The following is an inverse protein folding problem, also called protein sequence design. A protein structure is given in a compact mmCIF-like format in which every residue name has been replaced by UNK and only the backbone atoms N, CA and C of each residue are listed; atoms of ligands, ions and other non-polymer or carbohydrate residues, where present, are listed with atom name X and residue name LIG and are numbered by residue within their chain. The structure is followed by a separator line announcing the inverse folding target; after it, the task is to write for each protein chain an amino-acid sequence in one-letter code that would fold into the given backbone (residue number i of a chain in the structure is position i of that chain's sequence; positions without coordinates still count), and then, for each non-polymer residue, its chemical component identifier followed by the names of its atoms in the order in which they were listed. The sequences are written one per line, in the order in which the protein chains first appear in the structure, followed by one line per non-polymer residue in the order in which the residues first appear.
data_IF_628913578921
#
_entry.id   IF_628913578921
#
_cell.length_a   1.000
_cell.length_b   1.000
_cell.length_c   1.000
_cell.angle_alpha   90.00
_cell.angle_beta   90.00
_cell.angle_gamma   90.00
#
_symmetry.space_group_name_H-M   'P 1'
#
loop_
_entity.id
_entity.type
_entity.pdbx_description
1 polymer ?
#
# COMPACT_ATOMS: atom_id res chain seq x y z
N UNK A 1 37.62 -125.56 -27.09
CA UNK A 1 37.60 -124.61 -25.70
C UNK A 1 36.81 -123.67 -26.30
N UNK A 2 35.46 -123.60 -25.91
CA UNK A 2 34.50 -122.26 -26.20
C UNK A 2 34.66 -121.20 -25.43
N UNK A 3 34.86 -119.83 -25.97
CA UNK A 3 34.90 -118.76 -24.66
C UNK A 3 33.00 -118.48 -25.13
N UNK A 4 32.59 -118.36 -23.88
CA UNK A 4 31.30 -118.31 -23.83
C UNK A 4 31.32 -116.74 -23.35
N UNK A 5 31.03 -115.68 -24.68
CA UNK A 5 30.85 -114.02 -24.94
C UNK A 5 30.04 -114.03 -23.94
N UNK A 6 30.45 -112.47 -22.83
CA UNK A 6 29.14 -112.61 -21.89
C UNK A 6 28.66 -111.24 -22.57
N UNK A 7 27.14 -111.98 -22.20
CA UNK A 7 25.67 -110.93 -22.63
C UNK A 7 25.96 -109.81 -22.83
N UNK A 8 26.47 -108.78 -23.31
CA UNK A 8 25.96 -107.17 -23.09
C UNK A 8 24.82 -106.72 -23.04
N UNK A 9 24.38 -106.00 -21.95
CA UNK A 9 23.39 -105.68 -21.57
C UNK A 9 23.08 -104.05 -21.85
N UNK A 10 22.28 -103.79 -22.92
CA UNK A 10 22.29 -102.09 -23.45
C UNK A 10 21.62 -101.44 -21.95
N UNK A 11 22.67 -100.05 -21.63
CA UNK A 11 22.44 -99.18 -21.07
C UNK A 11 20.07 -98.39 -21.33
N UNK A 12 19.83 -98.66 -20.66
CA UNK A 12 18.15 -97.95 -21.27
C UNK A 12 18.78 -96.58 -20.99
N UNK A 13 18.23 -95.82 -21.75
CA UNK A 13 18.67 -94.13 -21.88
C UNK A 13 17.39 -94.22 -21.49
N UNK A 14 17.24 -93.50 -20.25
CA UNK A 14 15.38 -92.88 -20.07
C UNK A 14 15.72 -91.68 -20.58
N UNK A 15 14.34 -91.54 -21.36
CA UNK A 15 13.83 -90.28 -21.90
C UNK A 15 12.94 -89.51 -21.21
N UNK A 16 13.85 -88.77 -20.23
CA UNK A 16 12.88 -87.55 -19.40
C UNK A 16 11.84 -87.59 -20.75
N UNK A 17 10.78 -87.40 -20.32
CA UNK A 17 9.30 -86.91 -20.98
C UNK A 17 9.37 -85.94 -20.52
N UNK A 18 9.96 -84.43 -20.29
CA UNK A 18 9.23 -83.02 -20.18
C UNK A 18 7.48 -83.03 -20.63
N UNK A 19 7.49 -82.99 -19.39
CA UNK A 19 5.62 -82.49 -19.23
C UNK A 19 5.49 -81.55 -19.92
N UNK A 20 4.32 -81.24 -20.66
CA UNK A 20 4.15 -79.87 -20.89
C UNK A 20 4.03 -78.76 -19.56
N UNK A 21 4.90 -78.01 -19.49
CA UNK A 21 4.69 -76.55 -18.33
C UNK A 21 2.91 -75.90 -18.40
N UNK A 22 2.29 -76.78 -17.68
CA UNK A 22 1.44 -76.28 -18.00
C UNK A 22 0.57 -74.22 -17.15
N UNK A 23 1.95 -73.98 -16.96
CA UNK A 23 1.96 -72.80 -16.53
C UNK A 23 1.77 -71.22 -17.07
N UNK A 24 1.84 -71.57 -18.19
CA UNK A 24 1.51 -70.29 -19.46
C UNK A 24 -0.35 -69.37 -19.20
N UNK A 25 -1.00 -70.21 -18.50
CA UNK A 25 -2.01 -69.46 -18.49
C UNK A 25 -2.74 -68.49 -17.77
N UNK A 26 -1.95 -68.43 -16.58
CA UNK A 26 -2.58 -67.08 -15.50
C UNK A 26 -1.67 -65.81 -15.19
N UNK A 27 -0.89 -65.56 -16.20
CA UNK A 27 0.18 -64.72 -15.73
C UNK A 27 -0.67 -62.79 -16.28
N UNK A 28 -2.00 -63.32 -16.89
CA UNK A 28 -2.09 -62.10 -18.33
C UNK A 28 -3.71 -61.30 -16.80
N UNK A 29 -4.50 -61.64 -16.47
CA UNK A 29 -5.57 -61.37 -15.43
C UNK A 29 -5.54 -60.68 -14.40
N UNK A 30 -4.24 -60.95 -13.76
CA UNK A 30 -3.92 -60.04 -12.67
C UNK A 30 -3.19 -58.67 -13.24
N UNK A 31 -2.54 -58.07 -14.49
CA UNK A 31 -2.38 -57.01 -14.51
C UNK A 31 -4.09 -55.95 -14.88
N UNK A 32 -4.76 -56.59 -15.81
CA UNK A 32 -6.16 -56.03 -16.06
C UNK A 32 -6.75 -55.35 -14.62
N UNK A 33 -6.40 -56.16 -13.58
CA UNK A 33 -7.07 -55.64 -12.33
C UNK A 33 -6.31 -54.44 -11.87
N UNK A 34 -4.76 -54.58 -11.49
CA UNK A 34 -4.57 -53.43 -11.12
C UNK A 34 -4.65 -52.48 -11.97
N UNK A 35 -4.61 -52.28 -13.45
CA UNK A 35 -4.60 -50.92 -14.33
C UNK A 35 -6.22 -50.82 -13.49
N UNK A 36 -7.39 -51.57 -13.32
CA UNK A 36 -8.47 -50.92 -13.28
C UNK A 36 -8.12 -50.13 -11.82
N UNK A 37 -7.76 -50.59 -11.06
CA UNK A 37 -7.40 -49.72 -9.38
C UNK A 37 -7.09 -48.24 -9.63
N UNK A 38 -5.53 -48.38 -10.79
CA UNK A 38 -5.19 -47.50 -10.79
C UNK A 38 -5.74 -46.28 -11.77
N UNK A 39 -6.54 -46.60 -12.42
CA UNK A 39 -7.09 -45.76 -13.55
C UNK A 39 -8.85 -44.85 -12.54
N UNK A 40 -9.09 -45.94 -11.46
CA UNK A 40 -9.99 -45.41 -10.89
C UNK A 40 -9.21 -44.73 -9.69
N UNK A 41 -8.65 -44.02 -9.41
CA UNK A 41 -7.50 -43.60 -7.99
C UNK A 41 -7.29 -42.20 -9.09
N UNK A 42 -6.67 -42.44 -10.14
CA UNK A 42 -6.67 -41.31 -10.76
C UNK A 42 -8.14 -40.14 -10.89
N UNK A 43 -8.93 -40.69 -12.02
CA UNK A 43 -10.13 -40.06 -12.21
C UNK A 43 -10.53 -39.96 -10.70
N UNK A 44 -10.80 -40.42 -9.50
CA UNK A 44 -10.91 -39.75 -7.96
C UNK A 44 -10.22 -38.64 -7.94
N UNK A 45 -8.82 -38.75 -8.04
CA UNK A 45 -8.28 -37.43 -7.49
C UNK A 45 -8.33 -36.55 -8.74
N UNK A 46 -8.55 -36.28 -9.71
CA UNK A 46 -9.21 -35.36 -11.11
C UNK A 46 -10.68 -35.52 -10.59
N UNK A 47 -11.56 -35.29 -9.94
CA UNK A 47 -12.81 -35.01 -10.01
C UNK A 47 -12.83 -34.41 -8.32
N UNK A 48 -11.87 -35.14 -7.65
CA UNK A 48 -11.52 -34.55 -5.68
C UNK A 48 -10.92 -33.05 -6.28
N UNK A 49 -9.67 -33.04 -7.61
CA UNK A 49 -9.18 -31.62 -7.74
C UNK A 49 -10.16 -30.46 -8.37
N UNK A 50 -11.17 -31.14 -9.48
CA UNK A 50 -12.32 -30.19 -9.84
C UNK A 50 -13.19 -29.88 -8.92
N UNK A 51 -13.69 -30.60 -8.01
CA UNK A 51 -13.89 -30.60 -6.77
C UNK A 51 -13.78 -29.19 -6.08
N UNK A 52 -12.33 -29.19 -5.33
CA UNK A 52 -11.87 -28.50 -4.57
C UNK A 52 -11.45 -26.92 -5.58
N UNK A 53 -10.92 -26.80 -6.59
CA UNK A 53 -11.05 -25.42 -7.56
C UNK A 53 -12.43 -25.36 -7.96
N UNK A 54 -13.94 -25.52 -8.07
CA UNK A 54 -15.19 -25.09 -7.84
C UNK A 54 -15.08 -24.46 -6.17
N UNK A 55 -15.18 -25.10 -5.76
CA UNK A 55 -15.73 -24.56 -4.07
C UNK A 55 -13.85 -23.16 -3.95
N UNK A 56 -12.61 -23.25 -4.34
CA UNK A 56 -11.83 -22.05 -4.32
C UNK A 56 -12.45 -21.46 -5.67
N UNK A 57 -12.60 -21.63 -6.18
CA UNK A 57 -13.66 -20.42 -7.59
C UNK A 57 -14.74 -19.79 -6.66
N UNK A 58 -15.60 -20.58 -6.13
CA UNK A 58 -17.30 -20.19 -5.59
C UNK A 58 -16.69 -19.04 -4.14
N UNK A 59 -15.86 -19.85 -2.99
CA UNK A 59 -15.46 -19.17 -1.94
C UNK A 59 -14.80 -17.40 -2.29
N UNK A 60 -13.93 -17.54 -3.96
CA UNK A 60 -13.53 -16.07 -4.29
C UNK A 60 -14.13 -15.16 -4.74
N UNK A 61 -15.04 -15.76 -5.55
CA UNK A 61 -15.77 -14.92 -5.99
C UNK A 61 -17.70 -14.76 -5.68
N UNK A 62 -17.85 -15.67 -4.46
CA UNK A 62 -18.84 -15.62 -4.22
C UNK A 62 -19.02 -13.96 -2.98
N UNK A 63 -20.20 -13.04 -3.11
CA UNK A 63 -19.89 -11.29 -2.46
C UNK A 63 -20.08 -12.40 -1.24
N UNK A 64 -20.09 -13.46 -0.55
CA UNK A 64 -20.19 -13.38 0.63
C UNK A 64 -18.67 -13.05 1.67
N UNK A 65 -17.76 -12.69 0.91
CA UNK A 65 -16.36 -12.22 1.08
C UNK A 65 -16.48 -10.76 0.57
N UNK A 66 -17.47 -9.79 0.38
CA UNK A 66 -16.77 -8.38 0.16
C UNK A 66 -17.13 -7.72 1.08
N UNK A 67 -16.03 -6.84 1.06
CA UNK A 67 -15.85 -5.95 2.46
C UNK A 67 -17.43 -4.95 2.51
N UNK A 68 -17.90 -5.02 3.74
CA UNK A 68 -18.75 -4.12 4.13
C UNK A 68 -18.67 -3.06 5.11
N UNK A 69 -17.37 -3.36 6.11
CA UNK A 69 -17.21 -2.27 7.14
C UNK A 69 -15.77 -1.93 7.07
N UNK A 70 -15.59 -0.68 6.85
CA UNK A 70 -14.13 -0.03 6.67
C UNK A 70 -14.04 0.53 7.90
N UNK A 71 -13.10 0.21 8.85
CA UNK A 71 -12.70 1.42 9.83
C UNK A 71 -11.78 1.93 9.83
N UNK A 72 -11.92 3.61 9.62
CA UNK A 72 -10.40 4.14 9.90
C UNK A 72 -10.26 4.34 11.24
N UNK A 73 -8.87 5.06 11.98
CA UNK A 73 -8.63 5.06 12.82
C UNK A 73 -7.62 6.02 12.66
N UNK A 74 -7.70 7.09 13.94
CA UNK A 74 -6.51 8.02 13.48
C UNK A 74 -6.20 9.15 12.68
N UNK A 75 -7.65 9.43 12.21
CA UNK A 75 -7.30 10.71 11.03
C UNK A 75 -7.64 11.78 11.99
N UNK A 76 -7.43 12.99 12.10
CA UNK A 76 -7.84 14.00 12.66
C UNK A 76 -8.05 15.26 11.30
N UNK A 77 -6.98 15.31 10.78
CA UNK A 77 -7.42 16.81 9.83
C UNK A 77 -7.91 15.87 8.52
N UNK A 78 -7.61 14.66 8.12
CA UNK A 78 -7.94 14.29 6.98
C UNK A 78 -9.75 13.69 7.10
N UNK A 79 -10.52 14.36 6.22
CA UNK A 79 -11.73 13.87 6.07
C UNK A 79 -12.33 12.23 5.36
N UNK A 80 -12.88 11.98 6.87
CA UNK A 80 -13.43 10.15 7.09
C UNK A 80 -14.20 9.65 5.69
N UNK A 81 -14.68 10.69 5.00
CA UNK A 81 -15.53 10.52 3.55
C UNK A 81 -14.45 10.28 2.51
N UNK A 82 -13.59 11.40 2.64
CA UNK A 82 -12.97 11.35 1.36
C UNK A 82 -11.70 9.87 0.99
N UNK A 83 -11.26 9.85 2.34
CA UNK A 83 -10.77 8.64 2.81
C UNK A 83 -11.20 7.15 2.04
N UNK A 84 -12.66 6.87 2.65
CA UNK A 84 -13.41 5.87 2.47
C UNK A 84 -13.64 5.99 0.74
N UNK A 85 -13.65 7.42 0.00
CA UNK A 85 -13.48 7.35 -1.47
C UNK A 85 -12.53 6.79 -2.07
N UNK A 86 -11.55 7.22 -1.21
CA UNK A 86 -10.05 6.58 -1.83
C UNK A 86 -10.01 4.83 -1.76
N UNK A 87 -10.45 4.71 -0.70
CA UNK A 87 -10.26 3.01 -0.14
C UNK A 87 -11.53 2.46 -1.08
N UNK A 88 -12.31 3.02 -1.17
CA UNK A 88 -13.41 2.27 -2.16
C UNK A 88 -13.08 2.39 -3.60
N UNK A 89 -12.68 2.98 -4.40
CA UNK A 89 -12.24 3.36 -5.34
C UNK A 89 -10.82 2.31 -5.79
N UNK A 90 -9.96 1.55 -4.69
CA UNK A 90 -8.97 0.65 -4.94
C UNK A 90 -9.22 -0.43 -5.14
N UNK A 91 -10.38 -0.28 -4.10
CA UNK A 91 -11.15 -1.76 -3.59
C UNK A 91 -12.02 -2.21 -4.94
N UNK A 92 -12.85 -1.10 -5.61
CA UNK A 92 -13.04 -0.95 -7.21
C UNK A 92 -12.48 -1.54 -8.04
N UNK A 93 -10.96 -1.26 -7.89
CA UNK A 93 -9.90 -1.72 -9.43
C UNK A 93 -9.85 -3.16 -9.14
N UNK A 94 -9.82 -3.75 -10.83
CA UNK A 94 -10.09 -4.90 -10.99
C UNK A 94 -8.48 -5.52 -10.95
N UNK A 95 -7.72 -6.22 -9.96
CA UNK A 95 -6.51 -6.97 -10.31
C UNK A 95 -6.20 -7.94 -11.23
N UNK A 96 -5.21 -7.99 -12.59
CA UNK A 96 -5.33 -8.77 -13.54
C UNK A 96 -5.80 -8.99 -14.75
N UNK A 97 -7.19 -8.39 -14.22
CA UNK A 97 -8.71 -8.18 -15.25
C UNK A 97 -9.77 -9.06 -14.84
N UNK A 98 -9.82 -10.05 -13.84
CA UNK A 98 -10.76 -11.21 -14.14
C UNK A 98 -11.22 -10.98 -12.12
N UNK A 99 -10.01 -10.76 -11.33
CA UNK A 99 -10.58 -10.75 -10.13
C UNK A 99 -10.64 -10.06 -9.14
N UNK A 100 -12.23 -9.37 -8.65
CA UNK A 100 -12.25 -8.10 -8.19
C UNK A 100 -11.74 -8.17 -6.89
N UNK A 101 -11.31 -6.65 -6.56
CA UNK A 101 -10.43 -6.45 -5.10
C UNK A 101 -11.06 -6.32 -3.90
N UNK A 102 -12.51 -6.73 -4.24
CA UNK A 102 -13.17 -6.15 -3.27
C UNK A 102 -13.88 -7.34 -2.27
N UNK A 103 -13.19 -8.75 -2.02
CA UNK A 103 -12.82 -10.00 -1.25
C UNK A 103 -11.87 -9.53 -0.04
N UNK A 104 -12.49 -9.87 0.99
CA UNK A 104 -11.68 -9.73 2.32
C UNK A 104 -10.88 -10.40 2.47
N UNK A 105 -10.23 -11.32 1.96
CA UNK A 105 -9.45 -11.99 1.52
C UNK A 105 -7.99 -11.72 0.52
N UNK A 106 -8.53 -11.11 -0.40
CA UNK A 106 -7.56 -10.97 -1.54
C UNK A 106 -7.12 -9.30 -2.07
N UNK A 107 -7.51 -8.19 -0.70
CA UNK A 107 -6.94 -7.01 -0.87
C UNK A 107 -6.18 -6.70 -0.96
N UNK A 108 -4.98 -5.80 -1.44
CA UNK A 108 -4.04 -5.25 -1.30
C UNK A 108 -4.15 -4.39 -0.58
N UNK A 109 -3.72 -4.66 0.40
CA UNK A 109 -3.07 -3.77 1.53
C UNK A 109 -2.59 -2.67 1.13
N UNK A 110 -0.97 -3.22 0.69
CA UNK A 110 -0.34 -2.32 0.75
C UNK A 110 -0.57 -1.01 -0.96
N UNK A 111 -1.33 -1.45 -1.75
CA UNK A 111 -1.72 -0.62 -2.79
C UNK A 111 -2.59 0.35 -2.33
N UNK A 112 -3.75 0.33 -1.05
CA UNK A 112 -4.73 0.74 -0.37
C UNK A 112 -3.91 1.61 0.36
N UNK A 113 -2.79 1.59 0.62
CA UNK A 113 -1.60 2.20 1.67
C UNK A 113 -0.95 3.11 0.89
N UNK A 114 -0.56 2.82 -0.34
CA UNK A 114 -0.06 3.38 -0.90
C UNK A 114 -1.01 4.42 -2.19
N UNK A 115 -1.90 4.61 -2.39
CA UNK A 115 -3.23 5.25 -2.77
C UNK A 115 -3.43 6.49 -1.42
N UNK A 116 -3.28 6.35 -0.39
CA UNK A 116 -3.04 7.06 1.17
C UNK A 116 -2.51 7.38 0.46
N UNK A 117 -0.74 7.43 0.86
CA UNK A 117 0.21 8.32 1.02
C UNK A 117 0.35 8.83 -0.32
N UNK A 118 0.01 8.74 -1.64
CA UNK A 118 0.28 9.28 -2.77
C UNK A 118 -0.96 10.90 -2.76
N UNK A 119 -1.69 10.87 -2.26
CA UNK A 119 -2.67 11.91 -1.35
C UNK A 119 -2.26 12.55 -0.42
N UNK A 120 -2.14 11.77 0.46
CA UNK A 120 -1.88 12.76 1.62
C UNK A 120 -0.52 12.72 2.44
N UNK A 121 0.13 13.60 3.17
CA UNK A 121 1.24 13.42 4.33
C UNK A 121 1.25 12.65 5.34
N UNK A 122 1.23 11.22 5.98
CA UNK A 122 1.09 10.68 6.64
C UNK A 122 2.15 9.85 7.33
N UNK A 123 2.89 9.89 8.40
CA UNK A 123 3.62 9.35 9.22
C UNK A 123 3.61 7.92 8.85
N UNK A 124 2.91 6.96 9.50
CA UNK A 124 2.53 5.72 9.48
C UNK A 124 0.88 5.20 9.18
N UNK A 125 1.00 4.13 8.43
CA UNK A 125 -0.16 3.95 7.87
C UNK A 125 -0.25 1.96 8.00
N UNK A 126 -1.25 1.78 9.27
CA UNK A 126 -1.28 0.32 8.85
C UNK A 126 -2.72 -0.23 8.52
N UNK A 127 -2.88 -0.40 7.05
CA UNK A 127 -3.81 -1.42 6.95
C UNK A 127 -4.23 -2.79 7.31
N UNK A 128 -4.88 -3.58 7.87
CA UNK A 128 -4.82 -4.83 8.32
C UNK A 128 -6.44 -5.40 7.91
N UNK A 129 -6.54 -6.76 7.32
CA UNK A 129 -7.50 -7.81 6.99
C UNK A 129 -8.20 -7.74 8.28
N UNK A 130 -9.63 -7.52 8.64
CA UNK A 130 -10.35 -7.83 9.48
C UNK A 130 -11.74 -9.62 9.20
N UNK A 131 -11.09 -10.29 8.78
CA UNK A 131 -12.10 -11.03 8.49
C UNK A 131 -13.40 -11.66 9.57
N UNK A 132 -14.26 -11.61 8.38
CA UNK A 132 -15.03 -11.68 7.26
C UNK A 132 -15.04 -10.93 6.47
N UNK A 133 -15.04 -9.77 6.69
CA UNK A 133 -15.73 -8.40 6.06
C UNK A 133 -15.62 -7.05 6.65
N UNK A 134 -14.33 -7.04 6.96
CA UNK A 134 -13.82 -5.75 7.56
C UNK A 134 -12.44 -5.54 6.70
N UNK A 135 -11.92 -4.62 6.71
CA UNK A 135 -10.60 -3.73 6.80
C UNK A 135 -10.69 -2.73 7.84
N UNK A 136 -9.47 -2.51 8.58
CA UNK A 136 -9.12 -1.38 9.59
C UNK A 136 -8.30 -0.84 8.94
N UNK A 137 -8.25 0.52 8.88
CA UNK A 137 -7.02 1.36 8.36
C UNK A 137 -6.62 2.42 9.81
N UNK A 138 -5.56 2.15 10.57
CA UNK A 138 -4.90 2.94 11.32
C UNK A 138 -4.05 3.54 10.18
N UNK A 139 -4.04 5.30 10.82
CA UNK A 139 -3.35 5.79 10.19
C UNK A 139 -2.40 6.98 11.27
N UNK A 140 -1.41 7.27 11.23
CA UNK A 140 -0.69 8.56 12.45
C UNK A 140 -0.52 9.50 10.83
N UNK A 141 -1.21 10.41 10.91
CA UNK A 141 -1.00 11.62 9.97
C UNK A 141 0.19 12.80 10.81
N UNK A 142 1.38 13.12 9.39
CA UNK A 142 2.27 13.98 9.72
C UNK A 142 1.53 15.36 10.43
N UNK A 143 1.83 16.15 11.36
CA UNK A 143 1.43 17.70 11.50
C UNK A 143 2.52 18.17 11.02
N UNK A 144 2.51 18.37 9.86
CA UNK A 144 3.15 19.47 9.27
C UNK A 144 3.06 20.98 10.17
N UNK A 145 4.02 21.39 10.32
CA UNK A 145 4.52 22.90 11.03
C UNK A 145 4.94 23.36 9.54
N UNK A 146 4.46 24.43 8.99
CA UNK A 146 5.23 25.42 8.29
C UNK A 146 5.69 26.51 8.76
N UNK A 147 7.01 26.52 8.74
CA UNK A 147 7.56 27.49 9.04
C UNK A 147 7.69 28.49 7.94
N UNK A 148 7.35 29.54 7.50
CA UNK A 148 7.17 30.90 7.16
C UNK A 148 7.99 31.45 7.46
N UNK A 149 9.56 31.48 6.90
CA UNK A 149 10.69 32.58 7.13
C UNK A 149 10.80 33.44 6.06
N UNK A 150 9.91 34.75 7.01
CA UNK A 150 10.10 36.38 6.22
C UNK A 150 11.01 36.97 6.88
N UNK A 151 12.03 37.76 6.02
CA UNK A 151 12.88 38.51 5.91
C UNK A 151 11.74 39.89 5.84
N UNK A 152 11.94 40.48 7.13
CA UNK A 152 10.98 41.48 6.82
C UNK A 152 12.76 42.90 7.60
N UNK A 153 12.47 43.72 6.12
CA UNK A 153 13.59 44.85 6.16
C UNK A 153 12.66 45.93 7.07
N UNK A 154 13.78 46.22 7.94
CA UNK A 154 13.64 47.24 9.34
C UNK A 154 14.42 48.22 8.64
N UNK A 155 13.67 49.44 8.04
CA UNK A 155 14.01 50.68 8.03
C UNK A 155 14.45 51.41 9.57
N UNK A 156 15.42 51.62 10.24
CA UNK A 156 15.94 52.52 11.33
C UNK A 156 15.70 53.92 10.64
N UNK A 157 14.56 54.73 10.60
CA UNK A 157 14.99 55.96 10.41
C UNK A 157 15.04 56.28 11.81
N UNK A 158 16.66 56.86 11.66
CA UNK A 158 17.01 57.48 13.39
C UNK A 158 16.53 59.15 13.09
N UNK A 159 15.61 59.17 14.38
CA UNK A 159 14.15 60.00 14.56
C UNK A 159 15.25 61.69 15.30
N UNK A 160 16.32 60.93 15.41
CA UNK A 160 17.27 62.45 15.94
C UNK A 160 18.07 63.22 15.00
N UNK A 161 16.95 63.19 13.79
CA UNK A 161 17.03 64.23 12.89
C UNK A 161 16.01 65.66 12.67
N UNK A 162 15.22 64.79 13.32
CA UNK A 162 13.94 65.60 13.09
C UNK A 162 13.24 66.55 13.92
N UNK A 163 13.99 66.72 15.48
CA UNK A 163 13.81 67.47 15.91
C UNK A 163 14.79 68.55 16.33
N UNK A 164 14.82 69.15 14.98
CA UNK A 164 15.91 70.76 15.06
C UNK A 164 14.34 71.42 15.22
N UNK A 165 14.01 71.98 16.36
CA UNK A 165 12.72 73.61 16.56
C UNK A 165 12.99 74.39 15.09
N UNK A 166 12.11 74.21 13.95
CA UNK A 166 11.92 75.14 13.38
C UNK A 166 11.66 76.55 14.22
N UNK A 167 13.02 77.48 14.54
CA UNK A 167 12.62 78.82 15.34
C UNK A 167 11.93 79.36 14.84
N UNK A 168 10.57 79.58 15.00
CA UNK A 168 9.99 80.98 15.14
C UNK A 168 8.94 81.17 13.71
N UNK A 169 7.75 80.93 13.91
CA UNK A 169 6.42 81.82 14.06
C UNK A 169 5.65 81.88 14.45
N UNK A 170 5.10 82.41 15.63
CA UNK A 170 3.85 82.44 16.13
C UNK A 170 3.06 83.19 15.02
N UNK A 171 1.56 82.16 14.79
CA UNK A 171 0.90 82.19 13.97
C UNK A 171 -0.17 81.34 13.97
N UNK A 172 -1.39 81.66 14.64
CA UNK A 172 -2.21 81.11 14.97
C UNK A 172 -3.34 80.01 13.82
N UNK A 173 -3.72 79.14 14.68
CA UNK A 173 -5.00 78.45 14.23
C UNK A 173 -5.52 76.78 14.19
N UNK A 174 -6.21 76.27 14.29
CA UNK A 174 -6.93 74.82 14.41
C UNK A 174 -6.65 73.94 14.87
N UNK A 175 -6.71 73.48 15.93
CA UNK A 175 -6.67 71.92 16.13
C UNK A 175 -7.25 71.04 14.99
N UNK A 176 -6.83 70.32 14.05
CA UNK A 176 -7.61 68.91 13.77
C UNK A 176 -6.22 67.58 14.14
N UNK A 177 -7.48 67.25 14.83
CA UNK A 177 -7.23 66.10 15.51
C UNK A 177 -6.90 64.73 13.96
N UNK A 178 -5.85 64.59 13.08
CA UNK A 178 -5.57 63.63 12.18
C UNK A 178 -5.40 62.38 13.09
N UNK A 179 -6.15 61.97 12.74
CA UNK A 179 -6.31 60.13 12.76
C UNK A 179 -4.77 59.85 12.29
N UNK A 180 -4.04 59.15 12.96
CA UNK A 180 -2.66 58.02 12.91
C UNK A 180 -3.66 56.98 11.68
N UNK A 181 -3.75 57.20 10.24
CA UNK A 181 -4.02 56.33 9.30
C UNK A 181 -2.23 55.00 8.62
N UNK A 182 -3.13 54.38 9.79
CA UNK A 182 -1.43 53.39 9.66
C UNK A 182 -1.88 52.41 8.14
N UNK A 183 -0.98 53.15 6.86
CA UNK A 183 -1.33 53.03 5.79
C UNK A 183 -0.32 51.92 5.32
N UNK A 184 -0.70 50.31 5.01
CA UNK A 184 -0.14 49.33 4.44
C UNK A 184 -0.22 49.31 3.59
N UNK A 185 0.17 50.40 2.44
CA UNK A 185 0.34 50.49 1.21
C UNK A 185 2.38 49.96 0.65
N UNK A 186 2.53 48.97 0.59
CA UNK A 186 3.12 48.27 -0.28
C UNK A 186 3.74 49.49 -1.78
N UNK A 187 4.18 50.47 -1.38
CA UNK A 187 4.10 51.04 -2.56
C UNK A 187 5.81 50.54 -3.07
N UNK A 188 5.71 50.27 -4.34
CA UNK A 188 6.47 49.40 -4.82
C UNK A 188 6.70 50.23 -6.34
N UNK A 189 7.44 51.27 -6.02
CA UNK A 189 8.02 52.50 -7.10
C UNK A 189 8.65 53.12 -6.56
N UNK A 190 9.92 53.71 -5.22
CA UNK A 190 10.55 54.74 -5.19
C UNK A 190 11.87 54.66 -5.52
N UNK A 191 12.39 55.46 -6.03
CA UNK A 191 13.82 55.46 -6.51
C UNK A 191 14.52 54.98 -4.81
N UNK A 192 15.91 54.44 -5.70
CA UNK A 192 17.11 53.93 -4.49
C UNK A 192 17.35 55.37 -4.17
N UNK A 193 17.44 55.91 -3.04
CA UNK A 193 18.20 56.66 -2.19
C UNK A 193 19.69 56.40 -1.79
N UNK A 194 20.78 56.62 -3.09
CA UNK A 194 22.31 56.42 -2.99
C UNK A 194 22.89 56.95 -1.46
N UNK A 195 22.34 56.61 -0.51
CA UNK A 195 22.81 56.89 1.37
C UNK A 195 23.24 55.72 1.54
N UNK A 196 24.60 55.00 1.96
CA UNK A 196 24.84 54.19 2.42
C UNK A 196 24.22 54.08 3.67
N UNK A 197 23.19 53.88 4.06
CA UNK A 197 22.22 53.54 5.28
C UNK A 197 22.41 51.92 5.83
N UNK A 198 23.27 51.55 6.27
CA UNK A 198 22.91 49.93 7.54
C UNK A 198 21.99 49.47 7.72
N UNK A 199 21.69 48.88 6.93
CA UNK A 199 19.90 47.73 6.38
C UNK A 199 20.33 47.04 7.31
N UNK A 200 19.69 46.91 9.26
CA UNK A 200 19.51 46.01 9.32
C UNK A 200 18.12 45.22 9.58
N UNK A 201 18.52 43.87 9.43
CA UNK A 201 17.43 42.75 9.51
C UNK A 201 16.60 42.20 10.82
N UNK A 202 15.57 42.91 11.10
CA UNK A 202 14.99 41.46 12.15
C UNK A 202 14.65 40.19 11.78
N UNK A 203 15.01 39.70 12.38
CA UNK A 203 14.75 38.46 11.86
C UNK A 203 13.30 37.74 12.60
N UNK A 204 12.09 37.99 12.13
CA UNK A 204 11.02 37.09 12.90
C UNK A 204 10.46 35.85 12.06
N UNK A 205 10.17 34.72 12.89
CA UNK A 205 9.72 33.68 12.80
C UNK A 205 8.69 33.11 12.81
N UNK A 206 7.94 33.32 11.83
CA UNK A 206 5.98 32.71 12.05
C UNK A 206 6.02 31.26 11.48
N UNK A 207 5.07 31.01 12.36
CA UNK A 207 4.44 29.45 11.79
C UNK A 207 3.33 29.61 12.01
N UNK A 208 2.75 29.18 10.64
CA UNK A 208 1.33 28.90 10.34
C UNK A 208 0.87 27.61 11.03
N UNK A 209 0.20 27.41 11.90
CA UNK A 209 -0.61 26.20 11.90
C UNK A 209 -1.41 26.02 10.95
N UNK A 210 -2.01 24.45 11.18
CA UNK A 210 -2.71 24.27 10.15
C UNK A 210 -4.09 24.30 9.53
N UNK A 211 -4.43 25.59 10.88
CA UNK A 211 -5.72 26.34 10.34
C UNK A 211 -5.25 27.21 10.18
N UNK A 212 -4.33 27.79 9.31
CA UNK A 212 -3.89 29.30 8.44
C UNK A 212 -3.84 30.49 9.67
N UNK A 213 -3.61 30.18 11.24
CA UNK A 213 -3.01 30.83 12.40
C UNK A 213 -1.63 31.09 12.18
N UNK A 214 -1.03 32.11 12.08
CA UNK A 214 0.06 33.01 12.32
C UNK A 214 0.31 33.34 13.04
N UNK A 215 1.04 32.78 14.28
CA UNK A 215 1.83 32.75 15.56
C UNK A 215 3.20 32.88 15.22
N UNK A 216 3.50 34.57 15.88
CA UNK A 216 4.78 35.09 15.81
C UNK A 216 5.28 34.68 17.50
N UNK A 217 6.57 33.98 16.80
CA UNK A 217 7.70 33.50 18.02
C UNK A 217 8.10 34.77 18.64
N UNK A 218 7.62 34.63 19.80
CA UNK A 218 8.43 35.35 20.86
C UNK A 218 9.75 35.04 21.42
#
# INVERSE_FOLDING_TARGET
MLRRHQYYKPKQRHRVLRAPDRKSGHVREDGRARAAGIARAIVGFIFFGAVLLWFAYFFLFSGSFEIKDIRIIGNKNIPTAELLGIIRSELSRKRWGVVPSRSSLLVPTDAVADAIRSRYIVDDISVRRRLPFAISVALEEKLSRVVLRVKTPVEIINAETALLPEEGTEGDAASSTESQEVSHNNVTGAPKPEGAGEVSFAESLYYLDVNGIVVAAL
#
